data_IF_662099102968
#
_entry.id   IF_662099102968
#
_cell.length_a   1.000
_cell.length_b   1.000
_cell.length_c   1.000
_cell.angle_alpha   90.00
_cell.angle_beta   90.00
_cell.angle_gamma   90.00
#
_symmetry.space_group_name_H-M   'P 1'
#
loop_
_entity.id
_entity.type
_entity.pdbx_description
1 polymer ?
#
# COMPACT_ATOMS: atom_id res chain seq x y z
N UNK A 1 -56.95 43.56 18.25
CA UNK A 1 -56.57 42.47 16.90
C UNK A 1 -54.93 42.22 17.03
N UNK A 2 -54.10 43.09 17.38
CA UNK A 2 -53.10 42.80 17.41
C UNK A 2 -51.97 41.50 18.22
N UNK A 3 -52.75 41.47 19.62
CA UNK A 3 -52.24 40.45 20.19
C UNK A 3 -51.88 38.99 20.11
N UNK A 4 -53.57 38.80 19.10
CA UNK A 4 -53.96 37.41 19.14
C UNK A 4 -53.43 36.87 17.70
N UNK A 5 -52.44 37.81 16.83
CA UNK A 5 -51.81 37.26 15.74
C UNK A 5 -50.22 36.95 16.44
N UNK A 6 -49.63 37.16 17.15
CA UNK A 6 -48.76 36.98 17.84
C UNK A 6 -48.57 35.62 18.72
N UNK A 7 -49.62 35.13 19.06
CA UNK A 7 -49.54 33.90 20.25
C UNK A 7 -50.03 32.85 19.03
N UNK A 8 -50.57 33.00 17.69
CA UNK A 8 -50.88 31.91 16.43
C UNK A 8 -49.18 31.67 15.79
N UNK A 9 -48.59 32.72 15.83
CA UNK A 9 -47.00 32.67 15.37
C UNK A 9 -46.10 31.72 16.11
N UNK A 10 -46.27 32.47 17.85
CA UNK A 10 -45.29 32.00 18.58
C UNK A 10 -45.42 30.15 19.04
N UNK A 11 -47.21 29.75 18.34
CA UNK A 11 -47.72 28.19 18.76
C UNK A 11 -46.96 27.58 17.29
N UNK A 12 -46.71 28.32 16.40
CA UNK A 12 -46.55 27.11 14.65
C UNK A 12 -44.88 27.66 14.78
N UNK A 13 -44.15 28.13 15.49
CA UNK A 13 -42.96 28.35 15.82
C UNK A 13 -42.13 27.49 16.92
N UNK A 14 -43.35 27.14 17.69
CA UNK A 14 -42.84 26.16 18.95
C UNK A 14 -43.41 24.92 18.29
N UNK A 15 -43.83 24.49 17.49
CA UNK A 15 -44.82 23.08 17.12
C UNK A 15 -43.98 22.72 15.62
N UNK A 16 -43.35 23.94 15.19
CA UNK A 16 -42.50 23.27 13.77
C UNK A 16 -40.71 22.93 14.39
N UNK A 17 -40.34 23.75 15.45
CA UNK A 17 -38.92 23.43 16.22
C UNK A 17 -39.55 22.34 17.02
N UNK A 18 -40.35 21.63 17.48
CA UNK A 18 -40.63 20.42 18.43
C UNK A 18 -40.33 18.74 16.90
N UNK A 19 -41.13 19.29 16.29
CA UNK A 19 -41.51 18.18 14.65
C UNK A 19 -39.69 18.34 14.21
N UNK A 20 -38.91 19.39 14.22
CA UNK A 20 -37.65 18.93 13.59
C UNK A 20 -37.07 18.13 14.49
N UNK A 21 -36.67 18.87 15.90
CA UNK A 21 -36.12 18.44 16.83
C UNK A 21 -36.43 16.85 16.83
N UNK A 22 -37.54 16.32 17.17
CA UNK A 22 -38.34 15.04 17.11
C UNK A 22 -37.86 14.39 15.37
N UNK A 23 -38.01 14.70 14.27
CA UNK A 23 -37.35 14.26 13.51
C UNK A 23 -35.69 13.94 13.12
N UNK A 24 -35.19 14.92 13.83
CA UNK A 24 -33.07 14.82 13.97
C UNK A 24 -33.02 13.79 14.62
N UNK A 25 -33.77 13.40 16.15
CA UNK A 25 -33.30 12.92 16.91
C UNK A 25 -33.90 11.15 16.17
N UNK A 26 -34.54 11.42 15.95
CA UNK A 26 -35.42 9.33 15.21
C UNK A 26 -34.11 9.28 13.79
N UNK A 27 -34.22 10.35 12.98
CA UNK A 27 -32.92 9.78 11.69
C UNK A 27 -31.84 9.56 12.11
N UNK A 28 -31.49 10.14 13.83
CA UNK A 28 -30.30 9.60 14.23
C UNK A 28 -30.10 8.27 14.72
N UNK A 29 -31.29 8.15 15.66
CA UNK A 29 -31.98 6.86 16.43
C UNK A 29 -32.24 5.69 15.00
N UNK A 30 -32.22 5.83 14.10
CA UNK A 30 -32.73 4.95 12.86
C UNK A 30 -31.39 4.69 12.51
N UNK A 31 -30.34 5.56 12.13
CA UNK A 31 -28.77 5.27 11.77
C UNK A 31 -27.83 4.62 12.80
N UNK A 32 -28.26 4.61 13.65
CA UNK A 32 -27.43 3.60 15.14
C UNK A 32 -28.13 2.56 14.94
N UNK A 33 -29.42 2.23 15.02
CA UNK A 33 -29.63 0.86 14.94
C UNK A 33 -29.87 0.39 13.92
N UNK A 34 -29.52 1.17 12.86
CA UNK A 34 -29.16 0.40 11.31
C UNK A 34 -27.90 -0.18 11.20
N UNK A 35 -27.16 0.49 12.17
CA UNK A 35 -25.55 0.11 12.12
C UNK A 35 -25.49 -1.15 12.99
N UNK A 36 -26.08 -0.94 14.17
CA UNK A 36 -26.34 -2.13 14.77
C UNK A 36 -26.41 -3.41 14.62
N UNK A 37 -27.72 -3.45 13.46
CA UNK A 37 -28.65 -4.40 12.85
C UNK A 37 -27.44 -5.24 12.38
N UNK A 38 -26.67 -4.13 10.95
CA UNK A 38 -25.92 -4.86 10.10
C UNK A 38 -24.74 -5.70 10.73
N UNK A 39 -24.28 -4.86 12.26
CA UNK A 39 -23.11 -5.67 12.54
C UNK A 39 -23.43 -7.02 13.40
N UNK A 40 -24.80 -6.84 13.94
CA UNK A 40 -24.84 -8.34 14.44
C UNK A 40 -25.56 -9.12 13.46
N UNK A 41 -25.83 -8.91 12.25
CA UNK A 41 -25.85 -9.65 11.04
C UNK A 41 -24.73 -10.20 10.51
N UNK A 42 -24.06 -9.42 10.36
CA UNK A 42 -22.39 -10.34 10.43
C UNK A 42 -21.90 -10.90 11.52
N UNK A 43 -22.40 -11.15 12.84
CA UNK A 43 -21.60 -11.86 13.85
C UNK A 43 -20.76 -11.20 14.71
N UNK A 44 -20.86 -9.98 14.48
CA UNK A 44 -19.77 -8.66 15.46
C UNK A 44 -20.50 -8.00 15.88
N UNK A 45 -20.00 -7.60 17.29
CA UNK A 45 -20.68 -6.68 18.44
C UNK A 45 -20.39 -5.45 17.88
N UNK A 46 -21.39 -4.39 17.31
CA UNK A 46 -21.27 -3.09 17.17
C UNK A 46 -20.76 -2.28 18.63
N UNK A 47 -20.87 -2.71 19.62
CA UNK A 47 -20.69 -1.80 20.51
C UNK A 47 -19.10 -2.15 21.01
N UNK A 48 -17.90 -3.16 20.32
CA UNK A 48 -16.89 -3.33 20.35
C UNK A 48 -15.94 -2.80 19.19
N UNK A 49 -17.26 -2.54 17.87
CA UNK A 49 -16.75 -2.04 16.63
C UNK A 49 -16.25 -0.24 17.07
N UNK A 50 -17.65 0.46 17.64
CA UNK A 50 -17.58 1.73 18.25
C UNK A 50 -16.22 2.22 19.04
N UNK A 51 -15.45 1.01 19.82
CA UNK A 51 -13.90 1.07 20.46
C UNK A 51 -13.14 1.67 19.50
N UNK A 52 -13.13 1.08 17.97
CA UNK A 52 -12.08 1.10 17.49
C UNK A 52 -11.36 2.63 17.28
N UNK A 53 -12.31 3.65 16.98
CA UNK A 53 -11.75 4.69 16.25
C UNK A 53 -11.47 5.52 17.77
N UNK A 54 -12.25 5.76 18.67
CA UNK A 54 -11.76 6.24 19.95
C UNK A 54 -10.21 5.97 20.14
N UNK A 55 -10.27 4.42 20.31
CA UNK A 55 -8.89 3.62 20.49
C UNK A 55 -7.96 4.00 19.86
N UNK A 56 -7.99 4.07 18.81
CA UNK A 56 -7.00 4.64 17.27
C UNK A 56 -6.82 6.34 17.71
N UNK A 57 -7.30 6.92 17.69
CA UNK A 57 -7.19 8.55 18.57
C UNK A 57 -6.52 8.64 19.11
N UNK A 58 -7.09 7.58 20.29
CA UNK A 58 -5.83 7.96 21.70
C UNK A 58 -4.82 7.84 21.75
N UNK A 59 -4.43 6.47 20.85
CA UNK A 59 -3.00 5.93 20.34
C UNK A 59 -1.96 6.54 19.89
N UNK A 60 -2.59 7.68 18.80
CA UNK A 60 -2.16 8.22 17.59
C UNK A 60 -2.33 9.83 17.50
N UNK A 61 -3.18 10.18 17.20
CA UNK A 61 -3.92 11.48 16.54
C UNK A 61 -3.35 12.23 17.59
N UNK A 62 -3.95 11.93 19.05
CA UNK A 62 -3.59 12.65 20.27
C UNK A 62 -2.53 12.87 20.68
N UNK A 63 -1.67 11.93 20.43
CA UNK A 63 0.25 11.99 20.61
C UNK A 63 0.92 12.62 19.50
N UNK A 64 0.33 12.96 18.33
CA UNK A 64 0.55 13.83 17.45
C UNK A 64 1.50 12.92 16.17
N UNK A 65 1.38 11.47 16.29
CA UNK A 65 1.60 10.40 15.17
C UNK A 65 1.34 10.04 14.10
N UNK A 66 -0.28 10.49 13.77
CA UNK A 66 -1.40 10.79 12.49
C UNK A 66 -1.93 11.79 12.67
N UNK A 67 -1.60 12.34 11.17
CA UNK A 67 -2.86 13.82 10.90
C UNK A 67 -3.95 13.24 11.27
N UNK A 68 -4.53 11.77 10.66
CA UNK A 68 -5.96 11.58 10.42
C UNK A 68 -6.21 10.12 10.24
N UNK A 69 -7.06 9.47 10.24
CA UNK A 69 -6.90 7.51 9.46
C UNK A 69 -8.62 7.57 9.01
N UNK A 70 -8.95 6.78 8.40
CA UNK A 70 -9.97 5.90 8.14
C UNK A 70 -10.10 4.62 8.56
N UNK A 71 -10.71 4.38 9.36
CA UNK A 71 -11.15 2.46 9.91
C UNK A 71 -11.87 2.04 9.31
N UNK A 72 -11.56 0.84 8.23
CA UNK A 72 -13.00 0.37 7.98
C UNK A 72 -13.44 -1.15 8.27
N UNK A 73 -14.23 -1.84 8.66
CA UNK A 73 -14.42 -3.34 8.77
C UNK A 73 -15.56 -3.81 8.09
N UNK A 74 -15.06 -4.62 7.04
CA UNK A 74 -16.26 -5.77 5.73
C UNK A 74 -16.23 -7.23 6.39
N UNK A 75 -17.52 -7.64 6.47
CA UNK A 75 -17.56 -9.23 6.98
C UNK A 75 -18.37 -9.81 6.15
N UNK A 76 -18.64 -10.80 5.90
CA UNK A 76 -20.06 -11.61 5.04
C UNK A 76 -20.53 -10.17 3.89
N UNK A 77 -19.69 -9.56 2.99
CA UNK A 77 -19.69 -8.76 2.17
C UNK A 77 -20.61 -7.71 2.58
N UNK A 78 -20.53 -7.24 3.69
CA UNK A 78 -21.08 -6.05 4.34
C UNK A 78 -20.09 -5.36 5.22
N UNK A 79 -19.74 -4.16 5.06
CA UNK A 79 -18.96 -2.77 5.71
C UNK A 79 -20.21 -2.36 7.10
N UNK A 80 -19.61 -3.68 7.78
CA UNK A 80 -19.81 -2.88 8.86
C UNK A 80 -19.37 -1.95 10.42
N UNK A 81 -18.33 -1.39 9.93
CA UNK A 81 -17.61 0.06 10.63
C UNK A 81 -16.78 0.79 8.85
N UNK A 82 -17.65 2.21 9.58
CA UNK A 82 -16.56 3.18 8.73
C UNK A 82 -16.46 4.45 9.41
N UNK A 83 -15.69 4.74 9.32
CA UNK A 83 -15.10 6.42 10.60
C UNK A 83 -13.84 6.44 9.69
N UNK A 84 -14.33 8.31 9.92
CA UNK A 84 -12.80 9.25 9.89
C UNK A 84 -12.56 9.97 10.75
N UNK A 85 -11.15 10.36 10.98
CA UNK A 85 -11.06 10.72 11.61
C UNK A 85 -9.95 11.61 12.08
N UNK A 86 -9.72 13.02 12.20
CA UNK A 86 -8.52 14.05 12.00
C UNK A 86 -8.73 14.74 10.47
N UNK A 87 -7.26 14.65 10.40
CA UNK A 87 -7.01 15.92 9.15
C UNK A 87 -6.98 15.33 7.81
N UNK A 88 -6.64 15.35 6.50
CA UNK A 88 -6.02 15.28 4.96
C UNK A 88 -5.16 15.99 4.90
N UNK A 89 -5.17 17.34 5.87
CA UNK A 89 -3.72 18.35 5.80
C UNK A 89 -3.62 18.86 7.26
N UNK A 90 -2.66 19.37 7.73
CA UNK A 90 -2.62 19.80 9.63
C UNK A 90 -2.36 21.12 9.10
N UNK A 91 -1.84 21.67 8.05
CA UNK A 91 -1.81 23.62 7.97
C UNK A 91 -2.79 24.24 7.16
N UNK A 92 -3.84 23.68 6.76
CA UNK A 92 -5.17 23.64 6.22
C UNK A 92 -6.30 23.55 7.54
N UNK A 93 -5.81 22.15 8.19
CA UNK A 93 -7.13 21.63 9.16
C UNK A 93 -8.11 21.35 8.28
N UNK A 94 -7.96 21.10 6.94
CA UNK A 94 -9.26 20.36 5.94
C UNK A 94 -9.64 18.73 6.85
N UNK A 95 -10.81 18.76 6.79
CA UNK A 95 -11.19 17.51 7.39
C UNK A 95 -10.97 16.12 6.66
N UNK A 96 -10.51 15.43 7.19
CA UNK A 96 -10.15 14.01 6.42
C UNK A 96 -11.72 13.66 6.06
N UNK A 97 -12.32 12.82 4.74
CA UNK A 97 -13.05 12.57 4.30
C UNK A 97 -13.50 10.91 4.15
N UNK A 98 -14.81 10.54 3.67
CA UNK A 98 -14.64 8.95 3.71
C UNK A 98 -14.35 8.80 2.35
N UNK A 99 -14.08 9.27 0.88
CA UNK A 99 -13.80 9.37 0.12
C UNK A 99 -12.58 10.05 -0.17
N UNK A 100 -11.70 10.64 0.76
CA UNK A 100 -10.41 11.33 0.48
C UNK A 100 -9.25 9.80 -0.43
N UNK A 101 -8.46 10.38 -0.87
CA UNK A 101 -7.42 9.53 -1.90
C UNK A 101 -5.98 9.35 -1.15
N UNK A 102 -5.74 8.31 -1.25
CA UNK A 102 -4.51 7.79 -0.45
C UNK A 102 -3.22 6.87 -1.22
N UNK A 103 -1.69 7.38 -0.99
CA UNK A 103 -0.97 6.90 -1.58
C UNK A 103 -1.09 5.34 -1.23
N UNK A 104 -1.36 4.54 -1.39
CA UNK A 104 -1.25 2.72 -0.82
C UNK A 104 -0.26 2.71 -0.81
N UNK A 105 1.10 2.84 -1.32
CA UNK A 105 2.48 2.34 -1.58
C UNK A 105 2.41 0.65 -1.52
N UNK A 106 2.79 0.07 -0.40
CA UNK A 106 3.25 -1.51 -1.02
C UNK A 106 1.91 -2.41 -0.61
N UNK A 107 0.70 -1.66 -0.59
CA UNK A 107 -0.97 -1.88 -0.92
C UNK A 107 -0.54 -2.55 -2.52
N UNK A 108 0.21 -1.51 -2.96
CA UNK A 108 -0.06 -1.96 -4.79
C UNK A 108 0.08 -3.13 -5.25
N UNK A 109 1.17 -3.86 -3.83
CA UNK A 109 1.57 -5.36 -4.31
C UNK A 109 0.39 -6.59 -4.35
N UNK A 110 -0.74 -6.65 -4.06
CA UNK A 110 -1.42 -7.68 -3.94
C UNK A 110 -2.13 -7.67 -5.58
N UNK A 111 -2.34 -6.08 -5.59
CA UNK A 111 -3.30 -5.79 -7.23
C UNK A 111 -2.16 -6.28 -8.16
N UNK A 112 -0.66 -5.79 -8.23
CA UNK A 112 -0.04 -6.46 -9.43
C UNK A 112 0.26 -8.05 -9.05
N UNK A 113 0.12 -8.83 -8.09
CA UNK A 113 0.22 -10.25 -7.96
C UNK A 113 -1.20 -10.62 -8.49
N UNK A 114 -2.68 -10.12 -8.53
CA UNK A 114 -3.60 -10.52 -9.20
C UNK A 114 -3.78 -10.55 -10.64
N UNK A 115 -2.53 -9.40 -11.58
CA UNK A 115 -2.32 -9.11 -12.37
C UNK A 115 -1.54 -10.37 -13.09
N UNK A 116 -0.51 -10.58 -12.08
CA UNK A 116 0.73 -11.80 -12.57
C UNK A 116 -0.66 -13.44 -12.46
N UNK A 117 -1.70 -13.23 -11.67
CA UNK A 117 -2.12 -14.46 -11.65
C UNK A 117 -3.58 -14.52 -12.80
N UNK A 118 -3.88 -13.26 -13.46
CA UNK A 118 -4.61 -13.31 -14.57
C UNK A 118 -3.90 -13.94 -15.80
N UNK A 119 -2.35 -13.12 -16.21
CA UNK A 119 -1.52 -13.86 -16.83
C UNK A 119 -1.25 -15.34 -17.17
N UNK A 120 -1.32 -16.07 -15.80
CA UNK A 120 -0.98 -17.18 -15.42
C UNK A 120 -2.36 -18.17 -15.70
N UNK A 121 -3.35 -17.60 -15.55
CA UNK A 121 -4.80 -18.21 -15.80
C UNK A 121 -5.02 -17.99 -17.06
N UNK A 122 -4.46 -17.36 -18.86
CA UNK A 122 -4.68 -16.97 -19.44
C UNK A 122 -3.26 -18.00 -20.15
N UNK A 123 -2.47 -18.67 -19.70
CA UNK A 123 -1.38 -19.59 -20.27
C UNK A 123 -0.29 -18.41 -21.09
N UNK A 124 -0.34 -17.16 -20.39
CA UNK A 124 0.72 -16.41 -21.18
C UNK A 124 1.80 -16.12 -20.81
N UNK A 125 2.16 -16.86 -19.55
CA UNK A 125 3.77 -17.18 -18.37
C UNK A 125 3.31 -18.54 -17.46
N UNK A 126 4.31 -18.68 -17.00
CA UNK A 126 4.61 -19.79 -15.92
C UNK A 126 5.03 -19.31 -14.51
N UNK A 127 5.06 -19.51 -13.59
CA UNK A 127 5.45 -18.97 -12.23
C UNK A 127 7.01 -19.35 -12.23
N UNK A 128 7.24 -20.84 -12.90
CA UNK A 128 8.56 -20.99 -12.99
C UNK A 128 9.45 -20.45 -14.27
N UNK A 129 9.18 -20.26 -15.12
CA UNK A 129 9.46 -19.14 -16.25
C UNK A 129 10.53 -18.21 -15.48
N UNK A 130 11.85 -18.36 -16.35
CA UNK A 130 12.65 -17.26 -16.05
C UNK A 130 12.53 -15.94 -16.75
N UNK A 131 13.09 -15.12 -15.39
CA UNK A 131 12.69 -14.23 -15.54
C UNK A 131 13.46 -13.00 -17.27
N UNK A 132 14.56 -13.47 -17.53
CA UNK A 132 15.23 -13.67 -18.84
C UNK A 132 14.48 -13.79 -19.60
N UNK A 133 13.58 -14.22 -20.13
CA UNK A 133 12.38 -14.78 -21.02
C UNK A 133 11.57 -13.78 -21.45
N UNK A 134 11.10 -13.09 -20.06
CA UNK A 134 10.40 -11.12 -20.73
C UNK A 134 11.65 -9.98 -20.95
N UNK A 135 12.72 -10.02 -19.80
CA UNK A 135 14.20 -9.04 -19.68
C UNK A 135 15.25 -9.87 -19.69
N UNK A 136 15.83 -10.00 -20.80
CA UNK A 136 16.85 -10.46 -20.99
C UNK A 136 18.23 -10.17 -20.27
N UNK A 137 18.07 -9.13 -19.77
CA UNK A 137 19.29 -8.74 -19.21
C UNK A 137 19.31 -8.69 -17.69
N UNK A 138 18.26 -9.69 -17.21
CA UNK A 138 18.50 -10.68 -16.31
C UNK A 138 19.01 -11.93 -16.35
N UNK A 139 19.38 -12.48 -17.81
CA UNK A 139 20.30 -13.33 -17.32
C UNK A 139 21.67 -12.93 -17.35
N UNK A 140 22.03 -12.04 -17.23
CA UNK A 140 23.49 -11.58 -17.40
C UNK A 140 23.53 -11.01 -15.83
N UNK A 141 22.83 -10.29 -14.72
CA UNK A 141 23.31 -10.07 -13.67
C UNK A 141 23.66 -10.99 -12.85
N UNK A 142 24.77 -10.34 -12.34
CA UNK A 142 25.85 -11.01 -11.04
C UNK A 142 24.91 -10.97 -9.88
N UNK A 143 25.38 -11.84 -8.85
CA UNK A 143 25.56 -11.87 -7.40
C UNK A 143 26.57 -11.25 -6.32
N UNK A 144 26.15 -9.91 -6.28
CA UNK A 144 27.55 -9.50 -5.18
C UNK A 144 27.79 -10.48 -3.69
N UNK A 145 28.72 -10.66 -3.51
CA UNK A 145 29.08 -11.20 -2.34
C UNK A 145 30.31 -10.36 -1.36
N UNK A 146 29.75 -10.20 0.20
CA UNK A 146 30.83 -9.11 0.76
C UNK A 146 31.05 -9.87 1.65
N UNK A 147 32.35 -10.46 1.66
CA UNK A 147 33.46 -11.26 2.66
C UNK A 147 33.69 -10.47 4.03
N UNK A 148 33.96 -11.70 4.94
CA UNK A 148 34.30 -11.05 6.46
C UNK A 148 35.05 -10.11 6.51
N UNK A 149 35.97 -9.79 5.64
CA UNK A 149 36.75 -8.78 5.45
C UNK A 149 36.65 -7.16 5.15
N UNK A 150 35.48 -7.57 4.33
CA UNK A 150 34.49 -6.20 3.81
C UNK A 150 34.69 -6.08 2.31
N UNK A 151 36.03 -7.11 1.80
CA UNK A 151 36.18 -7.04 0.38
C UNK A 151 35.18 -7.39 -0.26
N UNK A 152 34.38 -7.30 -1.48
CA UNK A 152 33.39 -7.74 -2.45
C UNK A 152 33.49 -7.78 -3.75
N UNK A 153 33.56 -9.00 -3.99
CA UNK A 153 33.29 -9.51 -5.44
C UNK A 153 31.85 -10.17 -6.17
N UNK A 154 31.83 -10.51 -7.38
CA UNK A 154 30.60 -10.87 -8.43
C UNK A 154 30.75 -12.49 -8.94
N UNK A 155 29.68 -13.17 -8.37
CA UNK A 155 29.77 -14.16 -9.10
C UNK A 155 28.75 -14.45 -9.49
N UNK A 156 28.69 -15.39 -10.98
CA UNK A 156 27.52 -15.51 -11.60
C UNK A 156 25.96 -16.69 -10.90
N UNK A 157 24.97 -16.49 -11.16
CA UNK A 157 24.03 -16.70 -10.69
C UNK A 157 23.85 -18.62 -10.72
N UNK A 158 23.79 -19.02 -9.77
CA UNK A 158 23.90 -20.67 -9.42
C UNK A 158 22.30 -21.10 -10.36
N UNK A 159 21.58 -20.16 -10.60
CA UNK A 159 20.65 -20.57 -11.21
C UNK A 159 19.31 -19.52 -12.18
N UNK A 160 18.96 -19.28 -13.02
CA UNK A 160 18.24 -18.32 -12.85
C UNK A 160 16.79 -18.03 -12.18
N UNK A 161 16.82 -16.67 -11.77
CA UNK A 161 15.62 -15.68 -11.17
C UNK A 161 14.72 -16.19 -12.43
N UNK A 162 13.96 -16.51 -11.47
CA UNK A 162 11.98 -17.22 -12.23
C UNK A 162 11.07 -15.97 -11.45
N UNK A 163 9.98 -15.76 -11.62
CA UNK A 163 8.64 -14.73 -11.87
C UNK A 163 8.47 -15.47 -10.47
N UNK A 164 8.48 -16.55 -9.82
CA UNK A 164 8.39 -16.89 -8.34
C UNK A 164 8.82 -16.12 -7.64
N UNK A 165 10.46 -16.17 -7.81
CA UNK A 165 11.39 -15.63 -7.11
C UNK A 165 11.11 -14.16 -7.07
N UNK A 166 10.97 -13.42 -7.82
CA UNK A 166 9.96 -11.91 -8.25
C UNK A 166 8.69 -11.95 -7.33
N UNK A 167 7.78 -12.53 -6.81
CA UNK A 167 6.93 -12.49 -6.42
C UNK A 167 6.75 -12.70 -4.74
N UNK A 168 7.87 -13.55 -4.65
CA UNK A 168 8.21 -14.43 -2.93
C UNK A 168 9.04 -13.63 -2.36
N UNK A 169 9.81 -12.21 -3.27
CA UNK A 169 10.53 -11.75 -2.26
C UNK A 169 12.35 -12.82 -2.17
N UNK A 170 12.01 -13.64 -3.29
CA UNK A 170 13.48 -14.79 -2.65
C UNK A 170 14.48 -14.56 -4.59
N UNK A 171 13.94 -13.28 -5.10
CA UNK A 171 14.76 -13.27 -6.06
C UNK A 171 16.42 -12.68 -6.11
N UNK A 172 17.12 -12.45 -4.99
CA UNK A 172 18.01 -11.66 -4.56
C UNK A 172 17.79 -10.13 -5.01
N UNK A 173 17.12 -9.74 -5.47
CA UNK A 173 16.92 -8.02 -5.52
C UNK A 173 16.25 -7.56 -3.89
N UNK A 174 17.01 -6.41 -3.95
CA UNK A 174 16.53 -5.59 -2.66
C UNK A 174 15.78 -4.05 -2.82
N UNK A 175 15.26 -3.10 -2.14
CA UNK A 175 15.14 -2.08 -2.22
C UNK A 175 16.61 -1.31 -1.06
N UNK A 176 16.87 -0.03 -1.61
CA UNK A 176 18.03 0.35 -1.08
C UNK A 176 17.97 0.51 0.27
N UNK A 177 17.05 0.55 1.34
CA UNK A 177 16.67 0.78 3.02
C UNK A 177 16.86 -0.97 3.12
N UNK A 178 16.93 -2.44 2.16
CA UNK A 178 17.01 -3.56 2.65
C UNK A 178 18.38 -4.37 1.92
N UNK A 179 18.79 -3.37 1.60
CA UNK A 179 20.04 -4.13 1.29
C UNK A 179 21.44 -3.60 1.81
N UNK A 180 22.37 -4.63 1.96
CA UNK A 180 23.36 -4.44 2.49
C UNK A 180 24.06 -2.75 2.02
N UNK A 181 25.15 -2.40 2.75
CA UNK A 181 25.93 -1.16 2.81
C UNK A 181 26.15 -0.84 1.34
N UNK A 182 26.92 -2.19 1.02
CA UNK A 182 27.42 -1.84 -0.41
C UNK A 182 26.58 -1.89 -1.68
N UNK A 183 25.34 -2.45 -1.65
CA UNK A 183 24.39 -2.78 -2.78
C UNK A 183 23.36 -1.50 -2.91
N UNK A 184 23.27 -1.07 -1.45
CA UNK A 184 22.56 0.48 -1.27
C UNK A 184 23.35 1.22 -1.93
N UNK A 185 24.60 1.64 -1.73
CA UNK A 185 25.50 2.64 -2.29
C UNK A 185 25.71 2.44 -3.91
N UNK A 186 25.40 1.16 -4.34
CA UNK A 186 25.27 1.12 -6.51
C UNK A 186 23.92 1.60 -6.34
N UNK A 187 22.75 1.09 -5.96
CA UNK A 187 21.14 1.99 -5.88
C UNK A 187 21.58 3.08 -6.10
N UNK A 188 22.19 3.43 -4.89
CA UNK A 188 21.88 5.22 -4.73
C UNK A 188 22.89 6.11 -5.90
N UNK A 189 24.04 5.60 -6.40
CA UNK A 189 25.04 5.91 -7.25
C UNK A 189 24.23 5.73 -8.44
N UNK A 190 23.34 4.52 -8.66
CA UNK A 190 22.53 4.87 -10.07
C UNK A 190 21.39 4.97 -10.12
N UNK A 191 21.00 5.82 -9.08
CA UNK A 191 19.35 6.23 -9.10
C UNK A 191 17.87 5.16 -9.32
N UNK A 192 18.62 4.15 -9.10
CA UNK A 192 17.70 2.72 -8.98
C UNK A 192 16.95 2.63 -8.22
N UNK A 193 15.25 3.82 -8.04
CA UNK A 193 14.54 3.47 -7.81
C UNK A 193 13.49 3.77 -8.68
N UNK A 194 12.10 2.87 -8.85
CA UNK A 194 11.28 3.21 -9.67
C UNK A 194 10.30 4.61 -9.06
N UNK A 195 10.47 4.07 -7.25
CA UNK A 195 9.44 5.58 -7.00
C UNK A 195 10.26 6.72 -6.43
N UNK A 196 9.26 8.08 -5.84
CA UNK A 196 10.35 9.06 -5.68
C UNK A 196 11.38 8.68 -4.24
N UNK A 197 12.37 9.12 -4.29
CA UNK A 197 13.39 9.52 -3.77
C UNK A 197 13.41 10.39 -2.61
N UNK A 198 13.32 10.12 -1.43
CA UNK A 198 13.70 10.77 -0.19
C UNK A 198 15.05 11.96 -0.56
N UNK A 199 14.39 12.85 -0.89
CA UNK A 199 15.57 14.35 -0.95
C UNK A 199 16.71 13.66 -2.18
N UNK A 200 17.07 15.00 -3.30
CA UNK A 200 18.07 15.05 -3.38
C UNK A 200 19.34 14.98 -2.45
N UNK A 201 20.58 15.16 -3.35
CA UNK A 201 21.77 14.81 -2.67
C UNK A 201 21.92 15.75 -1.03
N UNK A 202 21.19 16.42 -0.90
CA UNK A 202 21.02 17.37 0.12
C UNK A 202 19.54 17.56 0.99
N UNK A 203 18.68 16.84 2.31
CA UNK A 203 17.80 17.32 2.65
C UNK A 203 18.36 18.93 3.25
N UNK A 204 17.66 19.68 2.31
CA UNK A 204 17.37 21.25 3.20
C UNK A 204 16.03 21.66 3.39
N UNK A 205 16.05 22.91 4.41
CA UNK A 205 14.62 23.29 5.04
C UNK A 205 13.88 23.61 3.82
N UNK A 206 14.60 24.14 2.65
CA UNK A 206 13.89 24.44 1.44
C UNK A 206 13.33 23.22 0.82
N UNK A 207 14.02 22.52 0.50
CA UNK A 207 13.65 20.97 0.48
C UNK A 207 12.76 19.84 0.82
N UNK A 208 12.85 20.21 2.20
CA UNK A 208 11.73 19.85 3.07
C UNK A 208 10.27 20.96 2.86
N UNK A 209 10.10 22.03 2.95
CA UNK A 209 9.13 22.87 2.70
C UNK A 209 8.40 22.55 1.51
N UNK A 210 9.27 22.33 0.48
CA UNK A 210 9.07 22.40 -0.94
C UNK A 210 8.26 20.81 -1.08
N UNK A 211 8.54 19.87 -0.24
CA UNK A 211 8.02 18.28 -0.10
C UNK A 211 9.28 17.35 -0.25
N UNK A 212 9.66 16.04 0.01
CA UNK A 212 10.81 15.78 0.49
C UNK A 212 10.86 14.59 -1.00
N UNK A 213 9.58 14.59 -1.54
CA UNK A 213 9.26 13.63 -2.52
C UNK A 213 9.48 14.61 -4.16
N UNK A 214 10.89 13.69 -4.54
CA UNK A 214 11.16 14.58 -5.89
C UNK A 214 10.42 13.75 -7.28
N UNK A 215 9.85 14.37 -7.92
CA UNK A 215 9.09 13.95 -8.99
C UNK A 215 10.45 13.96 -10.30
N UNK A 216 11.75 13.77 -9.93
CA UNK A 216 12.98 13.17 -10.77
C UNK A 216 12.78 12.27 -11.05
N UNK A 217 11.74 11.20 -12.60
CA UNK A 217 11.79 9.99 -12.42
C UNK A 217 12.92 9.90 -13.75
N UNK A 218 13.89 9.09 -13.25
CA UNK A 218 14.68 8.53 -13.97
C UNK A 218 14.84 7.58 -15.57
N UNK A 219 13.30 6.93 -15.34
CA UNK A 219 13.14 6.20 -15.95
C UNK A 219 11.58 6.40 -17.44
N UNK A 220 11.93 6.44 -18.13
CA UNK A 220 10.68 6.67 -19.53
C UNK A 220 9.46 5.78 -18.98
N UNK A 221 9.99 4.21 -18.44
CA UNK A 221 9.01 3.50 -18.10
C UNK A 221 9.50 2.75 -17.24
N UNK A 222 8.40 1.25 -16.53
CA UNK A 222 8.83 0.55 -15.62
C UNK A 222 10.00 -0.78 -16.13
N UNK A 223 9.44 -1.21 -17.77
CA UNK A 223 10.48 -1.68 -18.43
C UNK A 223 11.97 -1.18 -18.15
N UNK A 224 12.40 0.00 -18.66
CA UNK A 224 13.26 0.67 -18.75
C UNK A 224 13.77 0.79 -17.36
N UNK A 225 12.97 0.80 -16.19
CA UNK A 225 13.74 0.81 -14.83
C UNK A 225 14.29 -1.00 -14.93
N UNK A 226 13.55 -1.51 -14.90
CA UNK A 226 13.40 -3.32 -14.46
C UNK A 226 15.00 -3.97 -15.54
N UNK A 227 14.96 -2.99 -16.92
CA UNK A 227 16.59 -3.16 -17.82
C UNK A 227 17.73 -2.53 -16.94
N UNK A 228 17.63 -1.23 -16.53
CA UNK A 228 18.82 -0.59 -15.82
C UNK A 228 18.76 -1.50 -14.71
N UNK A 229 17.95 -1.87 -13.68
CA UNK A 229 18.31 -2.49 -12.56
C UNK A 229 18.88 -3.87 -12.86
N UNK A 230 18.91 -4.47 -13.74
CA UNK A 230 19.66 -5.67 -14.30
C UNK A 230 20.87 -5.37 -14.95
N UNK A 231 20.92 -4.44 -15.51
CA UNK A 231 21.88 -3.98 -16.05
C UNK A 231 23.14 -2.94 -15.06
N UNK A 232 22.81 -2.64 -14.23
CA UNK A 232 23.93 -1.84 -12.89
C UNK A 232 23.52 -2.23 -11.42
N UNK A 233 22.56 -3.16 -11.24
CA UNK A 233 23.14 -3.76 -10.11
C UNK A 233 23.20 -5.28 -9.51
N UNK A 234 23.93 -5.91 -9.12
CA UNK A 234 23.78 -7.27 -8.94
C UNK A 234 22.86 -7.68 -7.36
N UNK A 235 22.05 -8.90 -7.50
CA UNK A 235 21.51 -9.25 -6.48
C UNK A 235 22.22 -9.37 -4.99
N UNK A 236 21.80 -9.35 -4.07
CA UNK A 236 22.30 -9.48 -2.84
C UNK A 236 22.70 -10.87 -2.25
N UNK A 237 21.78 -11.92 -2.44
CA UNK A 237 21.68 -13.20 -2.77
C UNK A 237 21.61 -14.11 -4.30
N UNK A 238 22.12 -15.17 -3.97
CA UNK A 238 21.54 -16.40 -5.25
C UNK A 238 19.79 -16.23 -5.27
N UNK A 239 18.99 -16.53 -5.96
CA UNK A 239 17.86 -16.37 -6.22
C UNK A 239 17.51 -17.92 -5.38
N UNK A 240 16.26 -17.68 -5.10
CA UNK A 240 15.33 -18.89 -3.91
C UNK A 240 16.54 -19.44 -2.63
N UNK A 241 17.73 -18.67 -2.56
CA UNK A 241 18.43 -18.88 -0.88
C UNK A 241 18.12 -18.22 -0.19
N UNK A 242 17.53 -16.87 -0.04
CA UNK A 242 17.12 -15.88 0.74
C UNK A 242 15.86 -14.91 0.51
N UNK A 243 14.99 -14.67 1.48
CA UNK A 243 14.10 -13.72 1.55
C UNK A 243 15.05 -12.07 1.45
N UNK A 244 14.50 -11.73 0.67
CA UNK A 244 14.51 -9.75 0.95
C UNK A 244 13.61 -9.50 0.06
N UNK A 245 12.44 -8.49 1.11
CA UNK A 245 11.85 -7.51 0.80
C UNK A 245 12.18 -6.61 -0.32
N UNK A 246 12.02 -6.30 -1.51
CA UNK A 246 12.31 -6.00 -2.81
C UNK A 246 11.37 -5.16 -3.54
N UNK A 247 12.05 -4.64 -4.92
CA UNK A 247 11.38 -4.02 -5.86
C UNK A 247 11.27 -5.35 -7.05
N UNK A 248 11.15 -6.53 -6.55
CA UNK A 248 10.47 -7.22 -7.88
C UNK A 248 9.38 -7.17 -7.99
N UNK A 249 8.47 -6.57 -7.10
CA UNK A 249 6.79 -5.76 -7.59
C UNK A 249 7.18 -5.26 -9.31
N UNK A 250 7.97 -4.32 -9.38
CA UNK A 250 8.54 -3.17 -10.15
C UNK A 250 8.75 -3.83 -10.81
N UNK A 251 9.96 -5.27 -11.16
CA UNK A 251 10.07 -5.95 -11.97
C UNK A 251 9.02 -6.74 -12.96
N UNK A 252 8.19 -7.58 -11.83
CA UNK A 252 6.67 -7.77 -12.36
C UNK A 252 6.12 -7.32 -13.19
N UNK A 253 5.32 -5.85 -13.10
CA UNK A 253 4.89 -4.80 -13.67
C UNK A 253 5.13 -4.94 -14.80
N UNK A 254 6.50 -4.76 -15.18
CA UNK A 254 7.41 -4.89 -16.54
C UNK A 254 7.18 -6.35 -17.62
N UNK A 255 7.02 -7.37 -16.34
CA UNK A 255 6.67 -8.89 -17.09
C UNK A 255 5.11 -9.16 -17.37
N UNK A 256 4.93 -8.25 -16.93
CA UNK A 256 2.84 -7.67 -17.24
C UNK A 256 2.77 -7.22 -18.30
N UNK A 257 3.65 -5.99 -18.77
CA UNK A 257 3.19 -5.12 -19.67
C UNK A 257 3.51 -5.67 -21.33
N UNK A 258 5.17 -6.80 -20.67
CA UNK A 258 5.54 -7.85 -21.93
C UNK A 258 4.68 -8.97 -22.10
N UNK A 259 4.04 -9.67 -21.33
CA UNK A 259 3.48 -10.97 -21.50
C UNK A 259 1.77 -10.37 -21.91
N UNK A 260 1.16 -8.99 -21.52
CA UNK A 260 0.31 -8.65 -22.17
C UNK A 260 -0.22 -7.70 -23.61
N UNK A 261 1.32 -7.16 -23.57
CA UNK A 261 1.67 -6.42 -24.61
C UNK A 261 0.38 -5.03 -24.44
N UNK A 262 0.07 -4.46 -23.38
CA UNK A 262 -0.56 -3.36 -22.92
C UNK A 262 0.68 -3.07 -21.72
N UNK A 263 0.20 -1.57 -21.59
CA UNK A 263 0.60 -0.88 -20.06
C UNK A 263 0.33 -1.17 -19.32
N UNK A 264 0.91 -1.30 -17.97
CA UNK A 264 0.76 -1.99 -16.62
C UNK A 264 -0.42 -1.01 -16.50
N UNK A 265 -0.65 -0.11 -16.44
CA UNK A 265 -1.77 0.65 -16.06
C UNK A 265 -3.01 0.73 -16.90
N UNK A 266 -2.49 0.29 -17.75
CA UNK A 266 -4.50 0.07 -19.01
C UNK A 266 -4.38 -1.82 -18.67
N UNK A 267 -3.59 -2.79 -18.79
CA UNK A 267 -3.91 -3.78 -18.03
C UNK A 267 -4.76 -3.96 -16.45
N UNK A 268 -4.13 -3.38 -15.94
CA UNK A 268 -4.85 -3.21 -14.52
C UNK A 268 -6.40 -2.47 -14.29
N UNK A 269 -6.15 -0.94 -15.33
CA UNK A 269 -7.79 -0.66 -15.53
C UNK A 269 -8.76 -1.46 -16.32
N UNK A 270 -8.37 -2.10 -16.93
CA UNK A 270 -9.16 -3.38 -18.03
C UNK A 270 -9.89 -4.70 -17.21
N UNK A 271 -8.64 -4.91 -16.78
CA UNK A 271 -8.79 -6.37 -16.20
C UNK A 271 -8.85 -6.05 -14.22
N UNK A 272 -8.86 -4.94 -13.89
CA UNK A 272 -9.53 -5.15 -12.41
C UNK A 272 -10.10 -4.25 -11.84
N UNK A 273 -9.71 -2.82 -12.27
CA UNK A 273 -10.14 -1.83 -11.63
C UNK A 273 -11.71 -1.61 -12.59
N UNK A 274 -11.72 -1.55 -13.47
CA UNK A 274 -13.22 -1.49 -14.24
C UNK A 274 -14.02 -2.79 -13.56
N UNK A 275 -13.97 -3.68 -13.75
CA UNK A 275 -14.96 -4.75 -13.29
C UNK A 275 -15.02 -4.53 -12.12
N UNK A 276 -13.93 -4.14 -11.14
CA UNK A 276 -14.73 -4.13 -9.45
C UNK A 276 -15.51 -2.36 -9.09
N UNK A 277 -15.21 -1.54 -10.27
CA UNK A 277 -15.89 -0.55 -10.51
C UNK A 277 -15.04 0.38 -9.03
N UNK A 278 -13.25 0.09 -9.16
CA UNK A 278 -12.84 0.61 -8.37
C UNK A 278 -12.22 2.03 -9.66
N UNK A 279 -12.94 3.06 -9.14
CA UNK A 279 -13.03 4.28 -9.57
C UNK A 279 -11.79 5.61 -9.27
N UNK A 280 -11.72 5.17 -7.69
CA UNK A 280 -10.54 5.94 -7.44
C UNK A 280 -9.46 5.64 -7.11
N UNK A 281 -8.73 4.57 -8.10
CA UNK A 281 -7.52 3.72 -8.21
C UNK A 281 -6.56 3.96 -9.33
N UNK A 282 -5.90 4.50 -9.13
CA UNK A 282 -4.86 5.12 -10.38
C UNK A 282 -3.15 5.43 -9.97
N UNK A 283 -2.46 5.53 -10.85
CA UNK A 283 -0.92 5.96 -10.82
C UNK A 283 -0.91 7.86 -10.95
N UNK A 284 -1.80 8.27 -11.73
CA UNK A 284 -1.54 10.02 -11.46
C UNK A 284 -3.38 10.39 -11.34
N UNK A 285 -3.56 10.77 -10.32
CA UNK A 285 -4.80 11.56 -10.10
C UNK A 285 -5.65 13.03 -11.47
N UNK A 286 -6.28 12.47 -11.29
CA UNK A 286 -7.37 13.14 -12.64
C UNK A 286 -7.42 14.64 -11.69
N UNK A 287 -7.47 15.65 -12.43
CA UNK A 287 -7.65 16.93 -12.33
C UNK A 287 -8.66 16.63 -11.38
N UNK A 288 -10.06 16.64 -11.79
CA UNK A 288 -11.13 17.00 -11.06
C UNK A 288 -11.43 16.40 -9.14
N UNK A 289 -10.17 14.98 -9.29
CA UNK A 289 -10.45 14.65 -8.05
C UNK A 289 -8.81 14.81 -7.19
N UNK A 290 -8.06 16.08 -7.57
CA UNK A 290 -6.88 16.33 -6.69
C UNK A 290 -7.12 16.61 -5.39
N UNK A 291 -8.50 17.57 -5.18
CA UNK A 291 -9.05 18.27 -3.91
C UNK A 291 -9.06 17.20 -2.94
N UNK A 292 -8.87 15.69 -3.25
CA UNK A 292 -9.95 14.61 -2.38
C UNK A 292 -8.18 14.02 -1.83
N UNK A 293 -6.84 13.55 -1.96
CA UNK A 293 -5.37 13.76 -2.29
C UNK A 293 -5.47 14.13 -0.76
N UNK A 294 -4.51 13.43 0.25
CA UNK A 294 -4.15 13.80 1.64
C UNK A 294 -2.95 13.78 1.66
N UNK A 295 -2.53 14.84 2.09
CA UNK A 295 -1.14 15.55 2.29
C UNK A 295 -0.25 14.17 3.01
N UNK A 296 0.98 13.64 2.93
CA UNK A 296 1.78 12.98 3.71
C UNK A 296 2.70 13.52 4.76
N UNK A 297 2.71 12.63 5.86
CA UNK A 297 3.46 13.44 6.66
C UNK A 297 4.64 12.47 7.08
N UNK A 298 5.68 12.36 7.94
CA UNK A 298 6.91 11.79 8.11
C UNK A 298 7.03 12.04 9.65
N UNK A 299 6.91 10.97 10.83
CA UNK A 299 7.07 11.52 12.15
C UNK A 299 8.68 11.97 11.76
N UNK A 300 9.27 12.60 12.28
CA UNK A 300 10.26 13.35 12.75
C UNK A 300 11.63 12.42 13.88
N UNK A 301 10.79 11.51 14.53
CA UNK A 301 11.29 10.36 14.92
C UNK A 301 12.21 9.97 13.83
N UNK A 302 11.42 9.20 13.27
CA UNK A 302 11.60 8.06 12.52
C UNK A 302 12.60 8.81 11.02
N UNK A 303 12.30 10.06 10.71
CA UNK A 303 13.45 11.17 9.77
C UNK A 303 14.70 10.95 10.26
N UNK A 304 14.56 11.38 12.09
CA UNK A 304 16.46 11.69 12.54
C UNK A 304 16.92 10.49 12.33
N UNK A 305 16.10 9.32 12.17
CA UNK A 305 17.23 7.85 12.40
C UNK A 305 17.89 7.36 11.27
N UNK A 306 16.99 7.99 9.72
CA UNK A 306 17.47 7.96 8.37
C UNK A 306 18.38 8.65 8.10
N UNK A 307 17.90 10.52 8.42
CA UNK A 307 18.60 11.45 8.08
C UNK A 307 19.30 12.25 9.64
N UNK A 308 20.32 11.47 10.22
CA UNK A 308 21.11 12.15 11.19
C UNK A 308 20.79 13.45 11.42
N UNK A 309 21.76 14.16 10.28
CA UNK A 309 21.74 15.41 10.12
C UNK A 309 20.31 16.18 9.85
N UNK A 310 19.64 16.29 10.25
CA UNK A 310 18.17 16.86 9.62
C UNK A 310 18.00 17.25 11.90
N UNK A 311 18.59 16.65 12.19
CA UNK A 311 18.18 17.10 13.80
C UNK A 311 18.41 18.48 14.39
N UNK A 312 19.60 19.08 13.72
CA UNK A 312 20.34 20.32 14.04
C UNK A 312 19.55 21.15 12.93
N UNK A 313 18.92 20.88 12.29
CA UNK A 313 18.31 21.93 10.81
C UNK A 313 16.52 22.06 11.57
N UNK A 314 15.85 21.15 12.16
CA UNK A 314 14.33 21.07 12.66
C UNK A 314 13.65 21.64 13.19
N UNK A 315 12.71 22.47 13.89
CA UNK A 315 12.82 22.93 15.08
C UNK A 315 12.05 21.51 16.06
N UNK A 316 12.69 21.81 17.77
CA UNK A 316 12.76 20.77 18.68
C UNK A 316 11.36 20.20 19.16
N UNK A 317 10.31 20.95 18.78
CA UNK A 317 8.92 20.90 19.12
C UNK A 317 7.95 20.42 17.87
N UNK A 318 8.61 20.11 16.55
CA UNK A 318 7.99 19.48 15.46
C UNK A 318 7.77 18.39 15.63
N UNK A 319 7.02 17.72 15.84
CA UNK A 319 6.56 16.26 15.62
C UNK A 319 6.28 15.23 14.54
N UNK A 320 5.62 16.05 13.55
CA UNK A 320 5.35 15.72 12.15
C UNK A 320 6.29 16.84 11.12
N UNK A 321 6.98 16.19 9.84
CA UNK A 321 6.79 17.01 8.69
C UNK A 321 6.18 16.62 7.81
N UNK A 322 5.57 17.32 6.85
CA UNK A 322 5.17 17.38 5.55
C UNK A 322 5.91 16.73 4.88
N UNK A 323 5.52 15.70 3.77
CA UNK A 323 6.86 15.59 3.09
C UNK A 323 5.99 15.36 1.76
N UNK A 324 4.98 15.57 1.71
CA UNK A 324 4.27 15.31 0.17
C UNK A 324 2.57 16.06 0.41
N UNK A 325 2.38 17.23 -0.60
CA UNK A 325 1.20 18.26 -0.40
C UNK A 325 -0.24 18.23 -1.63
N UNK A 326 -0.84 18.45 -1.01
CA UNK A 326 -1.91 18.98 -2.40
C UNK A 326 -1.62 19.56 -3.81
N UNK A 327 -0.66 20.40 -3.68
CA UNK A 327 -0.49 21.49 -4.47
C UNK A 327 1.28 21.21 -5.55
N UNK A 328 1.48 20.20 -4.77
CA UNK A 328 3.07 19.77 -5.39
C UNK A 328 3.32 18.38 -5.73
N UNK A 329 2.48 17.42 -5.21
CA UNK A 329 2.40 16.02 -5.34
C UNK A 329 2.51 15.66 -6.80
N UNK A 330 4.22 14.83 -6.98
CA UNK A 330 4.36 13.87 -8.42
C UNK A 330 2.96 12.86 -8.93
N UNK A 331 1.92 12.55 -8.17
CA UNK A 331 1.21 12.19 -8.54
C UNK A 331 -0.33 13.10 -9.39
N UNK A 332 -0.13 14.01 -9.26
CA UNK A 332 -0.61 14.93 -10.46
C UNK A 332 0.17 15.28 -11.63
N UNK A 333 1.37 14.64 -11.98
CA UNK A 333 1.78 14.49 -13.41
C UNK A 333 1.35 13.13 -13.63
N UNK A 334 1.15 13.45 -15.44
CA UNK A 334 1.28 11.68 -16.10
C UNK A 334 1.97 10.99 -15.52
N UNK A 335 1.83 9.87 -14.67
CA UNK A 335 2.34 8.95 -14.55
C UNK A 335 3.60 8.39 -16.45
N UNK A 336 4.88 7.67 -15.95
CA UNK A 336 5.24 7.01 -17.37
C UNK A 336 5.98 5.71 -16.70
N UNK A 337 6.23 5.94 -15.57
CA UNK A 337 6.64 4.97 -14.41
C UNK A 337 5.59 4.00 -13.94
N UNK A 338 4.75 2.80 -14.08
CA UNK A 338 3.61 2.31 -13.14
C UNK A 338 4.57 1.33 -12.44
N UNK A 339 5.12 2.08 -11.37
CA UNK A 339 5.55 0.92 -10.10
C UNK A 339 4.43 -0.09 -9.53
N UNK A 340 4.29 -1.43 -10.10
CA UNK A 340 4.20 -2.58 -9.38
C UNK A 340 4.29 -2.65 -7.66
N UNK A 341 4.92 -1.86 -7.21
CA UNK A 341 5.45 -2.58 -5.84
C UNK A 341 4.86 -1.29 -4.93
N UNK A 342 4.36 0.30 -5.50
CA UNK A 342 4.35 1.53 -4.65
C UNK A 342 3.51 2.11 -5.19
N UNK A 343 3.29 2.45 -6.53
CA UNK A 343 2.59 3.68 -7.18
C UNK A 343 1.29 3.49 -7.24
N UNK A 344 0.86 2.88 -6.73
CA UNK A 344 -1.02 3.40 -6.85
C UNK A 344 -1.47 4.67 -5.73
N UNK A 345 -2.48 5.36 -6.19
CA UNK A 345 -3.25 5.88 -5.23
C UNK A 345 -5.16 5.35 -5.26
N UNK A 346 -5.58 5.21 -3.93
CA UNK A 346 -6.71 4.65 -3.90
C UNK A 346 -7.38 5.54 -3.02
N UNK A 347 -8.81 5.44 -3.01
CA UNK A 347 -9.58 5.36 -1.59
C UNK A 347 -10.02 3.89 -0.98
N UNK A 348 -9.99 4.04 0.28
CA UNK A 348 -10.83 2.72 1.47
C UNK A 348 -11.74 2.21 0.81
N UNK A 349 -12.70 2.92 -0.21
CA UNK A 349 -13.80 1.84 -0.67
C UNK A 349 -13.21 1.17 -1.91
N UNK A 350 -12.45 2.03 -2.85
CA UNK A 350 -12.02 0.74 -3.62
C UNK A 350 -11.11 -0.13 -3.42
N UNK A 351 -10.43 -0.12 -2.42
CA UNK A 351 -9.44 -1.04 -1.86
C UNK A 351 -10.56 -2.02 -0.88
N UNK A 352 -11.68 -1.61 -0.82
CA UNK A 352 -12.52 -2.94 0.52
C UNK A 352 -13.38 -3.42 -0.91
N UNK A 353 -13.24 -3.10 -2.01
CA UNK A 353 -14.01 -3.75 -3.04
C UNK A 353 -12.64 -5.14 -3.76
N UNK A 354 -11.55 -4.32 -3.99
CA UNK A 354 -10.89 -5.19 -4.25
C UNK A 354 -10.33 -6.90 -3.13
N UNK A 355 -9.98 -6.24 -1.77
CA UNK A 355 -9.91 -7.10 -0.58
C UNK A 355 -11.48 -8.11 -0.58
N UNK A 356 -12.47 -7.60 -0.72
CA UNK A 356 -14.06 -8.37 -1.04
C UNK A 356 -13.45 -9.48 -2.01
N UNK A 357 -13.61 -9.11 -3.14
CA UNK A 357 -13.05 -9.95 -4.42
C UNK A 357 -12.15 -11.14 -3.76
N UNK A 358 -11.16 -10.76 -3.13
CA UNK A 358 -10.30 -12.28 -2.95
C UNK A 358 -10.70 -12.71 -1.81
N UNK A 359 -11.14 -12.00 -0.96
CA UNK A 359 -11.73 -13.00 0.61
C UNK A 359 -12.88 -13.79 -0.41
N UNK A 360 -13.83 -13.37 -1.50
CA UNK A 360 -15.11 -14.17 -2.29
C UNK A 360 -14.00 -15.50 -3.20
N UNK A 361 -12.93 -15.70 -2.89
CA UNK A 361 -12.47 -16.91 -4.03
C UNK A 361 -12.15 -16.08 -5.64
N UNK A 362 -12.10 -14.82 -5.29
CA UNK A 362 -11.62 -13.88 -6.77
C UNK A 362 -12.97 -13.12 -7.44
N UNK A 363 -13.70 -13.05 -6.83
CA UNK A 363 -15.39 -12.57 -7.43
C UNK A 363 -15.61 -11.42 -6.61
N UNK A 364 -16.85 -10.31 -7.12
CA UNK A 364 -16.99 -9.10 -6.64
C UNK A 364 -18.46 -9.26 -7.27
N UNK A 365 -19.80 -9.55 -6.54
CA UNK A 365 -20.86 -9.88 -7.54
C UNK A 365 -20.82 -10.51 -8.63
N UNK A 366 -21.54 -10.33 -9.56
CA UNK A 366 -21.15 -11.02 -10.94
C UNK A 366 -19.96 -10.90 -11.33
N UNK A 367 -18.82 -10.39 -11.06
CA UNK A 367 -17.57 -9.83 -11.81
C UNK A 367 -16.51 -11.02 -11.11
N UNK A 368 -15.83 -11.73 -12.15
CA UNK A 368 -14.93 -12.81 -11.74
C UNK A 368 -13.35 -12.39 -12.47
N UNK A 369 -13.07 -12.11 -11.08
CA UNK A 369 -11.63 -11.49 -11.79
C UNK A 369 -10.15 -12.09 -11.65
N UNK A 370 -9.95 -13.61 -10.50
CA UNK A 370 -9.53 -14.58 -10.67
C UNK A 370 -10.74 -15.89 -10.38
N UNK A 371 -9.84 -16.99 -10.75
CA UNK A 371 -10.45 -18.29 -9.99
C UNK A 371 -10.09 -18.41 -8.73
N UNK A 372 -11.09 -18.95 -7.96
CA UNK A 372 -10.81 -19.63 -6.50
C UNK A 372 -9.36 -20.07 -6.35
N UNK A 373 -8.74 -21.13 -7.29
CA UNK A 373 -7.52 -21.80 -7.21
C UNK A 373 -6.50 -20.98 -7.22
N UNK A 374 -6.69 -19.63 -7.92
CA UNK A 374 -5.52 -18.83 -8.35
C UNK A 374 -5.53 -17.83 -6.81
N UNK A 375 -6.71 -17.67 -6.23
CA UNK A 375 -6.77 -17.05 -4.88
C UNK A 375 -6.15 -18.04 -4.11
N UNK A 376 -6.27 -19.59 -3.80
CA UNK A 376 -5.53 -19.90 -3.00
C UNK A 376 -4.07 -20.37 -3.12
N UNK A 377 -4.03 -20.14 -4.25
CA UNK A 377 -2.58 -20.67 -4.69
C UNK A 377 -1.59 -19.37 -4.02
N UNK A 378 -2.06 -18.07 -4.95
CA UNK A 378 -1.93 -16.78 -4.06
C UNK A 378 -1.37 -16.60 -2.53
N UNK A 379 -2.58 -17.06 -2.03
CA UNK A 379 -2.54 -17.05 -0.17
C UNK A 379 -1.65 -18.01 0.20
N UNK A 380 -1.24 -18.95 -0.27
CA UNK A 380 -0.47 -19.95 0.52
C UNK A 380 0.98 -19.53 0.50
N UNK A 381 1.87 -20.42 1.61
CA UNK A 381 3.00 -20.35 1.56
C UNK A 381 3.59 -20.61 0.51
N UNK A 382 5.11 -20.02 0.25
CA UNK A 382 5.55 -20.69 -1.32
C UNK A 382 7.36 -20.07 -0.46
N UNK A 383 7.63 -19.79 0.50
CA UNK A 383 8.78 -20.04 1.40
C UNK A 383 9.29 -21.26 1.70
N UNK A 384 10.82 -21.92 1.08
CA UNK A 384 11.03 -23.24 2.38
C UNK A 384 10.76 -23.20 3.71
N UNK A 385 10.76 -24.03 4.02
CA UNK A 385 10.64 -24.53 5.49
C UNK A 385 11.95 -23.79 6.49
N UNK A 386 12.95 -23.88 5.70
CA UNK A 386 14.44 -23.44 5.84
C UNK A 386 14.44 -22.09 6.62
N UNK A 387 13.00 -21.45 5.66
CA UNK A 387 13.40 -19.92 5.77
C UNK A 387 12.62 -19.62 7.23
N UNK A 388 11.78 -20.52 7.62
CA UNK A 388 11.05 -19.94 9.11
C UNK A 388 11.88 -20.01 10.44
N UNK A 389 13.32 -20.48 10.30
CA UNK A 389 13.89 -20.31 11.31
C UNK A 389 14.35 -18.97 11.98
N UNK A 390 14.57 -18.96 13.17
CA UNK A 390 14.82 -17.72 13.98
C UNK A 390 15.85 -16.82 13.86
N UNK A 391 16.48 -17.36 13.38
CA UNK A 391 17.65 -16.93 12.52
C UNK A 391 17.48 -15.88 11.53
N UNK A 392 17.06 -16.97 10.68
CA UNK A 392 16.66 -16.02 9.38
C UNK A 392 15.34 -14.89 9.31
N UNK A 393 14.39 -15.14 10.14
CA UNK A 393 13.46 -13.77 10.81
C UNK A 393 14.36 -12.86 11.41
N UNK A 394 15.01 -12.84 11.94
CA UNK A 394 16.14 -11.23 12.38
C UNK A 394 16.94 -10.69 11.18
N UNK A 395 17.46 -11.52 9.92
CA UNK A 395 17.89 -11.12 9.21
C UNK A 395 17.13 -10.26 7.81
N UNK A 396 15.49 -11.25 8.17
CA UNK A 396 14.53 -10.72 6.36
C UNK A 396 13.93 -9.35 7.22
N UNK A 397 14.58 -8.19 7.50
CA UNK A 397 13.37 -6.79 7.73
C UNK A 397 12.30 -7.22 8.81
N UNK A 398 12.14 -7.41 9.71
CA UNK A 398 11.24 -7.78 10.46
C UNK A 398 9.93 -8.81 9.98
N UNK A 399 10.44 -9.65 9.00
CA UNK A 399 9.43 -10.49 8.66
C UNK A 399 9.03 -11.68 10.38
N UNK A 400 7.55 -11.67 10.57
CA UNK A 400 7.45 -11.84 11.65
C UNK A 400 7.30 -13.14 12.38
N UNK A 401 7.75 -13.55 12.99
CA UNK A 401 7.98 -15.23 13.52
C UNK A 401 6.36 -15.85 13.13
N UNK A 402 5.99 -17.12 12.56
CA UNK A 402 4.59 -17.37 12.47
C UNK A 402 3.91 -17.30 11.39
N UNK A 403 4.95 -16.43 10.49
CA UNK A 403 4.17 -15.51 8.99
C UNK A 403 5.24 -16.24 7.92
N UNK A 404 4.55 -16.73 6.57
CA UNK A 404 5.17 -17.36 5.34
C UNK A 404 4.78 -16.24 4.35
N UNK A 405 5.24 -16.49 3.08
CA UNK A 405 4.94 -15.28 2.06
C UNK A 405 4.07 -16.22 1.10
N UNK A 406 3.14 -15.32 0.20
CA UNK A 406 2.20 -15.90 -0.41
C UNK A 406 3.22 -15.36 -1.91
N UNK A 407 2.07 -15.13 -3.31
CA UNK A 407 2.57 -14.31 -4.15
C UNK A 407 2.16 -13.21 -3.97
N UNK A 408 2.69 -12.19 -3.75
CA UNK A 408 2.98 -10.83 -3.22
C UNK A 408 1.66 -10.50 -2.04
N UNK A 409 1.62 -11.63 -1.38
CA UNK A 409 1.17 -11.14 0.23
C UNK A 409 1.82 -12.17 1.31
N UNK A 410 2.00 -11.39 2.61
CA UNK A 410 2.19 -12.29 3.75
C UNK A 410 0.97 -13.46 4.24
N UNK A 411 1.67 -14.26 4.94
CA UNK A 411 0.58 -15.47 5.32
C UNK A 411 0.99 -15.56 6.24
N UNK A 412 -0.21 -15.59 7.06
CA UNK A 412 -0.18 -15.96 8.84
C UNK A 412 -0.02 -17.74 8.54
N UNK A 413 0.82 -18.42 9.24
CA UNK A 413 1.03 -19.99 9.13
C UNK A 413 0.82 -20.68 10.62
N UNK A 414 1.00 -19.23 11.79
CA UNK A 414 1.25 -19.92 12.58
C UNK A 414 0.51 -18.60 14.33
N UNK A 415 -0.48 -18.29 14.38
CA UNK A 415 -0.57 -16.91 14.99
C UNK A 415 0.00 -17.07 16.44
N UNK A 416 -0.31 -17.85 17.00
CA UNK A 416 0.59 -18.04 18.55
C UNK A 416 2.29 -17.35 18.12
N UNK A 417 3.08 -17.86 17.44
CA UNK A 417 3.82 -17.42 17.09
C UNK A 417 4.30 -16.26 16.64
N UNK A 418 3.26 -15.72 15.97
CA UNK A 418 3.05 -13.88 15.29
C UNK A 418 2.85 -13.39 15.82
N UNK A 419 2.28 -13.74 16.89
CA UNK A 419 1.83 -13.02 18.03
C UNK A 419 0.65 -12.03 17.47
N UNK A 420 -0.36 -12.30 16.72
CA UNK A 420 -1.11 -11.56 15.87
C UNK A 420 -2.88 -12.46 16.31
N UNK A 421 -3.93 -11.45 16.18
CA UNK A 421 -5.20 -12.14 16.45
C UNK A 421 -5.22 -12.36 15.26
N UNK A 422 -6.04 -13.48 15.07
CA UNK A 422 -6.18 -14.00 13.58
C UNK A 422 -5.87 -15.73 13.33
N UNK A 423 -6.13 -16.18 12.57
CA UNK A 423 -6.43 -17.88 12.08
C UNK A 423 -5.55 -17.92 11.04
N UNK A 424 -4.88 -19.02 10.98
CA UNK A 424 -3.92 -19.46 9.94
C UNK A 424 -4.67 -19.39 8.70
N UNK A 425 -3.89 -19.19 7.62
CA UNK A 425 -4.00 -18.74 6.60
C UNK A 425 -4.40 -16.93 5.77
N UNK A 426 -4.78 -16.47 7.16
CA UNK A 426 -4.79 -15.43 6.62
C UNK A 426 -3.68 -14.61 6.24
N UNK A 427 -4.08 -14.18 5.20
CA UNK A 427 -3.10 -12.90 4.82
C UNK A 427 -3.46 -11.69 4.35
N UNK A 428 -2.09 -10.74 4.35
CA UNK A 428 -2.79 -9.37 4.11
C UNK A 428 -1.33 -9.08 3.33
#
# INVERSE_FOLDING_TARGET
MIISIFKSIGGLMVSFKKKLILSTCLVVSLSVMAGEYEANQAGMSHERLEKIAPTLSNLYLKNGKFPGFISAVARKGKVVHYETIGFSDLETQEPLKKDSLFRIYSMSKPITGVALMILLEEGKLRLNDPVSLYIPEFAETKVLIVNEDGTTELTDQTKEMTIRDLATHTSGIAYDFTANDELAKIYRKNKLSPYFTFGGDEVTPESLAKGIISSNKPFSSICNFAESLALKAPLMHQPAENYTYSMGMDVLGCIVERASGKTFNAFLKDKIFTPLGMKDTFFSIPSSKRERFTSLYAEIGDLREYFPDLDSKLPKDLTMLKVDGKTTSPYFDEATVFDGGSGLVSSTEDYLKFAQMLLNGGRLGDQRIISRKSVELMSSNHLPESFASDAYLETAGGYRRGAGFGLTVGVILDPGKAGQYGSKGVYF
#
